data_IF_675667298973
#
_entry.id   IF_675667298973
#
_cell.length_a   1.000
_cell.length_b   1.000
_cell.length_c   1.000
_cell.angle_alpha   90.00
_cell.angle_beta   90.00
_cell.angle_gamma   90.00
#
_symmetry.space_group_name_H-M   'P 1'
#
loop_
_entity.id
_entity.type
_entity.pdbx_description
1 polymer ?
#
# COMPACT_ATOMS: atom_id res chain seq x y z
N UNK A 1 17.02 -41.75 2.46
CA UNK A 1 15.57 -42.85 2.55
C UNK A 1 15.55 -43.55 1.61
N UNK A 2 15.67 -44.58 1.45
CA UNK A 2 15.32 -45.44 0.28
C UNK A 2 13.95 -46.18 0.88
N UNK A 3 13.16 -45.63 0.19
CA UNK A 3 11.44 -46.09 0.18
C UNK A 3 11.61 -47.37 -0.34
N UNK A 4 11.05 -48.07 0.14
CA UNK A 4 10.84 -49.97 -0.04
C UNK A 4 9.80 -49.94 -0.81
N UNK A 5 8.81 -48.91 -1.06
CA UNK A 5 7.49 -48.87 -1.31
C UNK A 5 7.17 -48.11 -2.71
N UNK A 6 6.77 -48.30 -3.62
CA UNK A 6 5.76 -47.39 -4.73
C UNK A 6 5.70 -46.09 -3.96
N UNK A 7 3.77 -46.37 -3.54
CA UNK A 7 3.42 -45.42 -2.53
C UNK A 7 4.34 -44.37 -1.68
N UNK A 8 5.78 -44.86 -1.03
CA UNK A 8 6.21 -43.76 -0.52
C UNK A 8 7.37 -42.94 -1.28
N UNK A 9 7.39 -43.22 -2.41
CA UNK A 9 8.44 -42.71 -3.47
C UNK A 9 7.45 -41.70 -4.22
N UNK A 10 6.00 -42.07 -4.92
CA UNK A 10 5.06 -40.72 -5.10
C UNK A 10 5.38 -39.67 -4.12
N UNK A 11 4.76 -40.22 -2.82
CA UNK A 11 4.58 -39.08 -1.73
C UNK A 11 5.77 -37.97 -1.61
N UNK A 12 6.96 -38.87 -1.46
CA UNK A 12 8.21 -38.36 -0.97
C UNK A 12 8.35 -37.07 -2.46
N UNK A 13 8.20 -37.36 -4.17
CA UNK A 13 8.22 -36.54 -4.87
C UNK A 13 7.48 -35.87 -4.73
N UNK A 14 5.82 -35.78 -4.80
CA UNK A 14 4.99 -34.95 -3.99
C UNK A 14 5.25 -34.34 -3.26
N UNK A 15 5.70 -34.88 -2.16
CA UNK A 15 6.18 -33.79 -0.77
C UNK A 15 7.37 -32.52 -1.06
N UNK A 16 8.39 -33.12 -1.72
CA UNK A 16 9.33 -32.34 -2.55
C UNK A 16 8.73 -31.22 -3.11
N UNK A 17 8.43 -31.56 -4.19
CA UNK A 17 7.57 -30.34 -5.32
C UNK A 17 6.80 -29.35 -4.42
N UNK A 18 5.88 -29.75 -3.40
CA UNK A 18 4.84 -29.27 -2.83
C UNK A 18 5.54 -28.36 -1.82
N UNK A 19 6.88 -28.69 -0.94
CA UNK A 19 7.68 -27.60 -0.23
C UNK A 19 8.85 -26.51 -0.82
N UNK A 20 9.23 -26.84 -2.27
CA UNK A 20 9.85 -26.17 -2.98
C UNK A 20 8.60 -24.91 -3.55
N UNK A 21 7.89 -25.05 -4.10
CA UNK A 21 6.50 -24.62 -4.91
C UNK A 21 6.45 -23.48 -3.38
N UNK A 22 6.20 -24.29 -2.27
CA UNK A 22 5.36 -23.59 -1.20
C UNK A 22 6.61 -22.46 -0.12
N UNK A 23 8.00 -22.22 -0.53
CA UNK A 23 8.57 -21.93 -0.05
C UNK A 23 8.68 -20.78 -0.94
N UNK A 24 8.84 -20.85 -2.46
CA UNK A 24 8.88 -19.87 -3.14
C UNK A 24 7.43 -18.72 -3.19
N UNK A 25 6.57 -19.40 -3.10
CA UNK A 25 5.40 -18.81 -2.74
C UNK A 25 5.12 -18.27 -1.52
N UNK A 26 5.56 -18.89 -0.65
CA UNK A 26 5.85 -17.93 0.59
C UNK A 26 7.03 -17.00 1.23
N UNK A 27 7.73 -17.14 -0.11
CA UNK A 27 8.82 -15.95 -0.03
C UNK A 27 8.33 -14.58 -1.30
N UNK A 28 7.96 -14.89 -2.38
CA UNK A 28 6.70 -14.04 -2.77
C UNK A 28 5.97 -13.02 -2.05
N UNK A 29 5.10 -14.01 -1.33
CA UNK A 29 3.58 -13.33 -0.56
C UNK A 29 4.94 -12.45 0.38
N UNK A 30 5.55 -12.87 1.03
CA UNK A 30 6.55 -12.06 1.85
C UNK A 30 7.14 -10.49 1.66
N UNK A 31 7.69 -11.50 0.37
CA UNK A 31 8.57 -9.66 -0.24
C UNK A 31 7.26 -8.55 -0.95
N UNK A 32 6.24 -9.13 -0.87
CA UNK A 32 5.48 -8.30 -1.92
C UNK A 32 4.55 -7.67 -0.55
N UNK A 33 4.50 -8.27 0.69
CA UNK A 33 4.02 -7.50 1.78
C UNK A 33 5.03 -6.54 1.80
N UNK A 34 6.14 -6.47 2.59
CA UNK A 34 7.49 -5.61 2.39
C UNK A 34 7.33 -4.16 2.01
N UNK A 35 7.62 -4.54 -0.19
CA UNK A 35 7.48 -4.13 -0.68
C UNK A 35 6.25 -3.21 -1.08
N UNK A 36 4.93 -3.49 -0.15
CA UNK A 36 3.37 -2.81 -0.23
C UNK A 36 3.79 -1.82 1.25
N UNK A 37 4.25 -2.13 1.55
CA UNK A 37 4.41 -1.60 3.44
C UNK A 37 5.75 -0.27 3.31
N UNK A 38 6.79 -0.42 2.12
CA UNK A 38 7.43 0.85 1.70
C UNK A 38 6.77 1.60 0.99
N UNK A 39 6.08 1.08 -0.29
CA UNK A 39 4.99 1.92 -0.80
C UNK A 39 4.43 2.72 0.03
N UNK A 40 3.46 2.40 0.84
CA UNK A 40 2.70 3.00 1.98
C UNK A 40 3.18 3.60 2.79
N UNK A 41 4.97 3.73 2.77
CA UNK A 41 5.80 4.42 4.04
C UNK A 41 6.38 5.90 2.73
N UNK A 42 6.68 5.86 1.77
CA UNK A 42 6.96 6.10 0.87
C UNK A 42 5.64 7.15 0.45
N UNK A 43 4.43 6.69 0.27
CA UNK A 43 3.02 7.72 0.30
C UNK A 43 2.86 8.11 1.32
N UNK A 44 2.67 7.90 2.55
CA UNK A 44 3.03 9.08 3.59
C UNK A 44 3.73 10.11 3.60
N UNK A 45 5.29 9.96 3.44
CA UNK A 45 5.89 10.60 2.90
C UNK A 45 5.83 11.98 2.25
N UNK A 46 5.24 11.43 1.26
CA UNK A 46 5.28 12.22 -0.32
C UNK A 46 3.54 13.25 0.34
N UNK A 47 2.59 12.26 0.97
CA UNK A 47 1.68 13.22 1.38
C UNK A 47 1.94 14.27 2.67
N UNK A 48 2.75 13.63 3.28
CA UNK A 48 3.19 14.83 4.49
C UNK A 48 4.09 15.99 3.79
N UNK A 49 5.27 15.75 2.78
CA UNK A 49 5.76 16.67 2.00
C UNK A 49 4.66 17.85 1.20
N UNK A 50 3.50 17.47 0.87
CA UNK A 50 2.55 18.30 0.10
C UNK A 50 2.23 19.33 1.05
N UNK A 51 1.72 18.52 2.23
CA UNK A 51 1.08 19.01 3.26
C UNK A 51 1.90 20.48 3.81
N UNK A 52 3.82 20.21 3.77
CA UNK A 52 3.91 20.97 4.28
C UNK A 52 4.08 22.19 3.24
N UNK A 53 4.36 21.95 1.80
CA UNK A 53 4.42 22.92 1.16
C UNK A 53 3.14 23.62 0.87
N UNK A 54 1.91 22.81 1.31
CA UNK A 54 0.59 23.88 1.12
C UNK A 54 0.32 24.45 2.08
N UNK A 55 1.16 24.11 3.53
CA UNK A 55 1.03 25.05 4.18
C UNK A 55 2.13 26.39 4.51
N UNK A 56 3.91 26.25 4.01
CA UNK A 56 4.46 27.41 3.27
C UNK A 56 3.81 28.50 1.93
N UNK A 57 2.96 27.63 1.39
CA UNK A 57 2.66 28.36 0.09
C UNK A 57 1.30 29.32 0.60
N UNK A 58 0.57 28.80 1.74
CA UNK A 58 -0.16 30.05 2.46
C UNK A 58 0.22 30.69 3.20
N UNK A 59 1.45 30.30 3.47
CA UNK A 59 1.62 31.37 4.98
C UNK A 59 2.57 32.23 4.31
N UNK A 60 2.94 31.81 2.41
CA UNK A 60 3.50 33.02 1.57
C UNK A 60 2.64 33.92 1.65
N UNK A 61 1.19 34.04 1.07
CA UNK A 61 0.41 34.38 0.71
C UNK A 61 -0.28 35.08 1.94
N UNK A 62 -0.12 34.98 3.22
CA UNK A 62 -0.63 35.05 4.23
C UNK A 62 0.34 36.59 4.63
N UNK A 63 1.15 36.26 4.52
CA UNK A 63 2.51 37.40 4.48
C UNK A 63 2.53 38.55 3.58
N UNK A 64 2.16 38.19 2.58
CA UNK A 64 2.00 39.06 1.24
C UNK A 64 0.79 40.12 1.59
N UNK A 65 -0.36 39.15 2.14
CA UNK A 65 -1.43 39.91 2.82
C UNK A 65 -1.18 41.20 3.67
N UNK A 66 -0.38 40.40 4.34
CA UNK A 66 0.31 41.73 5.74
C UNK A 66 0.42 42.57 5.60
N UNK A 67 1.61 42.54 4.27
CA UNK A 67 2.56 43.45 3.77
C UNK A 67 1.45 44.32 3.10
N UNK A 68 0.57 43.80 1.98
CA UNK A 68 -0.35 44.76 1.48
C UNK A 68 -1.45 45.83 2.33
N UNK A 69 -1.78 45.14 3.62
CA UNK A 69 -2.72 45.25 4.16
C UNK A 69 -2.14 46.23 5.35
N UNK A 70 -0.32 46.16 5.35
CA UNK A 70 0.13 47.52 6.21
C UNK A 70 0.03 48.77 5.52
N UNK A 71 0.20 48.95 3.85
CA UNK A 71 0.14 49.71 3.25
C UNK A 71 -1.54 50.42 2.48
N UNK A 72 -2.42 49.34 2.56
CA UNK A 72 -3.65 49.92 2.48
C UNK A 72 -4.87 50.02 3.40
N UNK A 73 -4.63 49.46 4.00
CA UNK A 73 -5.22 48.76 5.46
C UNK A 73 -7.20 48.97 4.96
N UNK A 74 -7.20 48.03 3.98
CA UNK A 74 -8.58 47.67 3.06
C UNK A 74 -8.90 46.40 3.91
N UNK A 75 -10.34 45.91 3.59
CA UNK A 75 -11.26 45.12 3.98
C UNK A 75 -10.93 43.79 3.22
N UNK A 76 -10.18 43.74 2.06
CA UNK A 76 -10.01 42.59 0.97
C UNK A 76 -8.51 42.08 1.37
N UNK A 77 -7.49 42.86 1.43
CA UNK A 77 -6.08 42.71 2.02
C UNK A 77 -6.42 41.53 4.24
N UNK A 78 -7.56 42.51 4.22
CA UNK A 78 -7.54 41.93 5.54
C UNK A 78 -8.21 40.38 5.73
N UNK A 79 -9.02 40.15 4.35
CA UNK A 79 -9.68 38.74 4.76
C UNK A 79 -9.04 38.03 3.48
N UNK A 80 -7.97 38.48 3.03
CA UNK A 80 -7.29 37.67 2.22
C UNK A 80 -5.95 36.64 3.12
N UNK A 81 -5.52 37.64 4.06
CA UNK A 81 -4.58 37.20 5.64
C UNK A 81 -5.30 36.04 6.13
N UNK A 82 -6.71 36.58 6.49
CA UNK A 82 -7.36 35.50 7.93
C UNK A 82 -7.57 33.82 6.44
N UNK A 83 -8.03 34.09 5.30
CA UNK A 83 -8.50 33.05 4.85
C UNK A 83 -7.63 32.01 4.70
N UNK A 84 -5.81 32.59 4.30
CA UNK A 84 -4.82 32.07 4.04
C UNK A 84 -4.34 31.31 5.60
N UNK A 85 -4.24 32.02 6.65
CA UNK A 85 -4.29 31.53 8.03
C UNK A 85 -5.49 30.44 8.62
N UNK A 86 -6.78 30.41 7.57
CA UNK A 86 -7.39 29.35 8.17
C UNK A 86 -6.93 27.81 7.67
N UNK A 87 -6.91 28.44 6.33
CA UNK A 87 -5.95 27.27 5.49
C UNK A 87 -5.31 26.57 6.06
N UNK A 88 -4.35 27.38 6.31
CA UNK A 88 -3.24 26.62 7.31
C UNK A 88 -3.73 25.80 8.75
N UNK A 89 -4.53 26.55 9.28
CA UNK A 89 -4.97 25.93 10.55
C UNK A 89 -5.76 24.43 10.19
N UNK A 90 -6.52 24.51 9.22
CA UNK A 90 -7.23 23.29 8.72
C UNK A 90 -5.74 22.10 8.46
N UNK A 91 -5.02 22.47 7.91
CA UNK A 91 -4.30 21.22 7.85
C UNK A 91 -3.36 21.16 9.14
N UNK A 92 -3.52 20.88 10.67
CA UNK A 92 -3.05 21.10 11.72
C UNK A 92 -4.03 20.57 12.65
N UNK A 93 -5.00 19.72 11.68
CA UNK A 93 -6.36 18.92 12.42
C UNK A 93 -6.68 17.57 12.67
N UNK A 94 -5.30 16.36 12.82
CA UNK A 94 -4.97 15.36 12.74
C UNK A 94 -4.16 15.47 14.70
N UNK A 95 -4.89 15.58 15.37
CA UNK A 95 -3.78 15.67 16.72
C UNK A 95 -3.18 14.48 17.07
N UNK A 96 -3.40 13.31 16.77
CA UNK A 96 -3.23 12.12 17.54
C UNK A 96 -1.19 11.23 16.93
N UNK A 97 -0.72 12.71 16.49
CA UNK A 97 0.68 12.09 16.38
C UNK A 97 1.35 13.05 15.58
N UNK A 98 1.07 14.25 16.28
CA UNK A 98 2.45 15.73 15.62
C UNK A 98 3.49 15.89 16.18
N UNK A 99 4.27 15.75 15.52
CA UNK A 99 6.13 16.68 16.14
C UNK A 99 6.06 17.28 16.62
N UNK A 100 7.04 17.36 17.33
CA UNK A 100 7.25 18.70 18.54
C UNK A 100 7.22 20.24 17.75
N UNK A 101 7.28 20.31 16.38
CA UNK A 101 8.30 20.74 15.46
C UNK A 101 6.82 21.60 14.68
N UNK A 102 6.07 19.95 14.34
CA UNK A 102 4.27 21.03 14.25
C UNK A 102 3.84 21.63 15.24
N UNK A 103 3.85 21.10 16.38
CA UNK A 103 2.85 21.73 17.47
C UNK A 103 3.34 23.26 17.93
N UNK A 104 4.89 23.61 17.40
CA UNK A 104 5.77 25.04 17.55
C UNK A 104 5.45 26.01 16.20
N UNK A 105 5.12 24.98 15.06
CA UNK A 105 4.37 25.61 13.87
C UNK A 105 3.07 25.85 14.10
N UNK A 106 2.70 25.08 14.47
CA UNK A 106 0.51 25.87 15.26
C UNK A 106 0.95 26.87 16.00
N UNK A 107 1.90 26.84 16.75
CA UNK A 107 1.23 28.23 17.64
C UNK A 107 2.03 29.21 17.38
N UNK A 108 3.26 29.48 16.73
CA UNK A 108 3.66 30.36 15.60
C UNK A 108 2.92 31.02 15.12
N UNK A 109 1.56 30.00 14.38
CA UNK A 109 1.07 30.81 13.23
C UNK A 109 -0.24 31.24 14.13
N UNK A 110 -0.96 31.05 15.25
CA UNK A 110 -1.65 31.38 15.86
C UNK A 110 -1.46 32.48 16.75
N UNK A 111 0.06 32.93 16.72
CA UNK A 111 0.79 34.15 17.48
C UNK A 111 0.75 35.05 16.40
N UNK A 112 0.80 34.72 14.98
CA UNK A 112 0.92 35.68 13.80
C UNK A 112 0.04 35.96 13.46
N UNK A 113 -1.34 35.48 13.65
CA UNK A 113 -2.61 35.85 13.50
C UNK A 113 -3.63 36.90 14.76
N UNK A 114 -2.55 36.64 16.11
CA UNK A 114 -3.04 37.40 16.89
C UNK A 114 -2.32 39.08 16.23
N UNK A 115 -1.32 38.95 16.37
CA UNK A 115 -0.44 40.47 16.08
C UNK A 115 -1.42 41.03 15.08
N UNK A 116 -1.50 40.11 13.83
CA UNK A 116 -1.95 40.59 12.53
C UNK A 116 -3.57 41.12 13.29
N UNK A 117 -4.34 40.83 14.13
CA UNK A 117 -5.74 41.08 14.65
C UNK A 117 -5.41 42.22 15.77
N UNK A 118 -4.24 42.41 16.01
CA UNK A 118 -4.09 43.49 16.63
C UNK A 118 -3.71 45.40 15.79
N UNK A 119 -2.97 44.66 14.64
CA UNK A 119 -2.67 45.90 13.62
C UNK A 119 -4.17 46.03 13.23
N UNK A 120 -4.79 45.17 12.94
CA UNK A 120 -6.52 45.75 12.41
C UNK A 120 -7.12 46.44 13.74
N UNK A 121 -7.08 46.22 14.84
CA UNK A 121 -7.90 46.49 16.18
C UNK A 121 -7.27 48.00 15.97
N UNK A 122 -6.06 48.46 16.08
CA UNK A 122 -4.84 49.55 16.06
C UNK A 122 -5.62 50.62 14.70
N UNK A 123 -6.07 49.84 13.80
CA UNK A 123 -6.29 51.00 12.49
C UNK A 123 -7.52 51.22 12.65
N UNK A 124 -8.50 50.34 13.38
CA UNK A 124 -10.09 50.60 13.78
C UNK A 124 -9.85 51.80 14.52
N UNK A 125 -9.15 52.08 15.47
CA UNK A 125 -8.97 52.45 16.72
C UNK A 125 -8.35 54.12 15.70
N UNK A 126 -7.23 54.16 15.10
CA UNK A 126 -7.24 55.36 14.06
C UNK A 126 -8.33 56.23 13.19
N UNK A 127 -8.73 55.44 12.84
CA UNK A 127 -9.59 55.81 11.88
C UNK A 127 -11.10 56.09 12.86
N UNK A 128 -11.37 56.13 13.80
CA UNK A 128 -12.29 56.20 14.78
C UNK A 128 -12.01 57.50 15.31
N UNK A 129 -10.38 57.53 15.63
CA UNK A 129 -10.00 59.13 16.45
C UNK A 129 -9.68 60.15 15.55
N UNK A 130 -9.77 59.99 14.43
CA UNK A 130 -9.53 60.78 12.59
C UNK A 130 -10.95 61.07 12.78
N UNK A 131 -11.51 60.31 12.48
CA UNK A 131 -12.89 60.75 11.83
C UNK A 131 -14.04 61.68 12.66
N UNK A 132 -14.17 61.05 13.88
CA UNK A 132 -15.13 61.24 15.08
C UNK A 132 -14.73 62.14 16.01
N UNK A 133 -13.59 62.09 16.56
CA UNK A 133 -12.97 63.04 17.25
C UNK A 133 -12.04 64.24 16.79
N UNK A 134 -10.96 63.98 16.16
CA UNK A 134 -9.87 64.97 15.56
C UNK A 134 -10.87 65.77 14.74
N UNK A 135 -10.88 65.49 13.57
CA UNK A 135 -12.23 66.10 12.61
C UNK A 135 -13.32 66.97 13.17
N UNK A 136 -13.99 66.47 14.51
CA UNK A 136 -14.95 67.04 14.92
C UNK A 136 -14.65 68.00 15.90
N UNK A 137 -13.51 68.44 16.57
CA UNK A 137 -13.12 68.80 17.60
C UNK A 137 -12.28 69.76 17.14
N UNK A 138 -11.82 69.77 15.72
CA UNK A 138 -10.92 70.87 14.81
C UNK A 138 -12.14 72.48 14.72
N UNK A 139 -13.15 71.11 13.61
CA UNK A 139 -13.86 72.38 13.36
C UNK A 139 -15.06 72.87 14.76
N UNK A 140 -15.16 72.65 15.75
CA UNK A 140 -15.59 73.03 17.20
C UNK A 140 -14.59 74.43 17.11
N UNK A 141 -13.04 73.77 17.29
CA UNK A 141 -12.16 74.86 17.78
C UNK A 141 -12.19 75.91 17.07
N UNK A 142 -12.43 75.71 15.71
CA UNK A 142 -12.11 76.88 14.24
C UNK A 142 -13.50 77.68 14.84
N UNK A 143 -14.79 77.18 15.26
CA UNK A 143 -15.75 77.47 15.10
C UNK A 143 -15.82 78.72 16.64
N UNK A 144 -15.53 78.25 17.89
CA UNK A 144 -15.16 79.32 19.14
C UNK A 144 -13.78 80.46 19.04
N UNK A 145 -13.24 79.81 17.89
CA UNK A 145 -12.03 80.70 17.37
C UNK A 145 -13.17 81.98 16.91
N UNK A 146 -13.53 81.23 15.88
CA UNK A 146 -14.45 82.37 15.15
C UNK A 146 -15.64 83.59 15.79
N UNK A 147 -16.24 82.60 17.24
CA UNK A 147 -17.04 83.54 17.89
C UNK A 147 -16.51 84.57 18.61
N UNK A 148 -15.26 84.37 18.80
CA UNK A 148 -14.21 84.94 19.83
C UNK A 148 -13.72 85.93 19.37
N UNK A 149 -13.22 85.75 17.36
CA UNK A 149 -13.17 86.77 16.60
C UNK A 149 -14.31 87.96 16.80
N UNK A 150 -15.57 87.69 16.62
CA UNK A 150 -16.57 88.14 16.40
C UNK A 150 -16.86 89.29 17.60
N UNK A 151 -16.50 88.75 18.99
CA UNK A 151 -16.97 89.02 19.74
C UNK A 151 -15.31 90.21 20.65
N UNK A 152 -14.37 89.92 19.65
CA UNK A 152 -13.35 90.84 19.97
C UNK A 152 -13.66 91.96 19.12
N UNK A 153 -14.38 91.56 17.97
CA UNK A 153 -14.41 92.96 16.83
C UNK A 153 -15.20 93.94 17.17
N UNK A 154 -16.74 93.28 18.27
CA UNK A 154 -17.48 94.12 18.72
C UNK A 154 -17.44 95.12 19.61
N UNK A 155 -15.71 94.71 20.40
CA UNK A 155 -15.52 95.31 21.56
C UNK A 155 -14.46 96.44 20.51
N UNK A 156 -14.33 96.30 19.82
CA UNK A 156 -13.23 97.09 18.70
C UNK A 156 -11.46 96.69 19.31
N UNK A 157 -11.31 95.29 19.35
CA UNK A 157 -10.14 94.43 20.01
C UNK A 157 -9.14 94.08 19.15
N UNK A 158 -8.67 95.22 17.84
CA UNK A 158 -8.18 94.66 16.74
C UNK A 158 -6.82 93.56 16.84
N UNK A 159 -6.04 93.84 17.48
CA UNK A 159 -5.05 92.88 18.20
C UNK A 159 -5.49 91.51 18.38
N UNK A 160 -6.41 90.87 19.02
CA UNK A 160 -7.19 90.25 19.36
C UNK A 160 -7.67 89.10 18.29
N UNK A 161 -8.33 90.62 17.17
CA UNK A 161 -9.18 90.05 15.96
C UNK A 161 -7.91 89.67 15.00
N UNK A 162 -6.75 89.83 14.37
CA UNK A 162 -5.42 89.37 14.39
C UNK A 162 -5.39 88.22 14.21
N UNK A 163 -4.83 87.83 16.19
CA UNK A 163 -4.70 87.45 16.46
C UNK A 163 -5.14 85.72 16.32
N UNK A 164 -6.78 85.81 16.44
CA UNK A 164 -7.99 84.95 15.44
C UNK A 164 -7.98 84.15 14.38
N UNK A 165 -6.99 85.36 13.69
CA UNK A 165 -7.62 85.13 12.08
C UNK A 165 -5.83 84.41 12.09
N UNK A 166 -5.25 84.51 12.30
CA UNK A 166 -3.85 83.76 12.50
C UNK A 166 -3.94 82.01 12.95
N UNK A 167 -4.63 82.27 14.32
CA UNK A 167 -5.12 80.89 14.68
C UNK A 167 -5.51 80.04 14.14
N UNK A 168 -6.87 80.58 13.51
CA UNK A 168 -7.80 79.99 12.18
C UNK A 168 -7.21 79.44 11.39
N UNK A 169 -5.96 80.56 10.49
CA UNK A 169 -4.89 79.87 9.45
C UNK A 169 -3.81 78.77 10.02
N UNK A 170 -3.04 78.56 11.32
CA UNK A 170 -2.37 77.79 11.95
C UNK A 170 -3.44 76.34 12.20
N UNK A 171 -4.79 76.47 12.31
CA UNK A 171 -5.43 75.36 12.60
C UNK A 171 -5.81 75.02 11.24
N UNK A 172 -6.09 75.57 10.10
CA UNK A 172 -6.00 75.30 8.68
C UNK A 172 -4.87 74.33 8.00
N UNK A 173 -3.52 75.04 8.34
CA UNK A 173 -3.03 74.03 7.90
C UNK A 173 -2.21 72.37 8.99
N UNK A 174 -2.55 73.17 10.44
CA UNK A 174 -2.84 71.59 11.03
C UNK A 174 -3.78 70.56 10.41
N UNK A 175 -4.96 70.64 10.14
CA UNK A 175 -5.89 70.16 9.55
C UNK A 175 -5.38 69.32 8.20
N UNK A 176 -4.73 70.19 7.57
CA UNK A 176 -4.40 69.81 6.03
C UNK A 176 -2.82 68.88 6.43
N UNK A 177 -2.05 69.37 7.08
CA UNK A 177 -0.51 68.77 7.65
C UNK A 177 -1.49 67.08 8.20
N UNK A 178 -1.79 66.75 9.28
CA UNK A 178 -2.80 66.07 9.60
C UNK A 178 -3.39 64.96 8.96
N UNK A 179 -4.16 65.67 7.70
CA UNK A 179 -4.62 64.34 6.67
C UNK A 179 -3.14 63.67 6.06
N UNK A 180 -2.12 64.30 5.63
CA UNK A 180 -1.19 63.65 4.88
C UNK A 180 -0.59 62.84 5.79
N UNK A 181 -0.10 63.17 7.59
CA UNK A 181 0.47 62.45 8.26
C UNK A 181 -0.14 61.18 8.22
N UNK A 182 -1.70 61.09 8.46
CA UNK A 182 -2.46 59.91 8.72
C UNK A 182 -2.46 58.95 7.55
N UNK A 183 -2.05 59.37 6.46
CA UNK A 183 -1.42 58.77 4.97
C UNK A 183 -0.50 58.17 4.59
N UNK A 184 0.43 58.96 5.22
CA UNK A 184 1.46 58.69 4.94
C UNK A 184 2.70 58.16 6.40
N UNK A 185 2.05 58.18 7.05
CA UNK A 185 2.58 57.59 8.40
C UNK A 185 4.17 58.31 8.63
N UNK A 186 4.50 58.99 7.92
CA UNK A 186 5.85 59.15 7.88
C UNK A 186 6.57 60.35 9.07
N UNK A 187 7.40 59.46 9.76
CA UNK A 187 8.01 60.66 10.63
C UNK A 187 8.25 61.92 10.43
N UNK A 188 8.48 62.47 9.10
CA UNK A 188 8.72 63.88 8.53
C UNK A 188 7.10 64.49 8.91
N UNK A 189 6.12 64.17 8.53
CA UNK A 189 5.05 64.67 8.30
C UNK A 189 4.35 65.09 10.03
N UNK A 190 4.73 63.95 10.46
CA UNK A 190 4.36 63.80 12.47
C UNK A 190 5.02 65.09 12.64
N UNK A 191 6.57 64.96 12.80
CA UNK A 191 6.72 66.74 12.97
C UNK A 191 6.52 67.50 12.72
N UNK A 192 5.90 67.94 11.14
CA UNK A 192 5.29 69.06 10.54
C UNK A 192 4.14 69.54 11.17
N UNK A 193 3.15 68.00 11.52
CA UNK A 193 1.86 68.32 12.58
C UNK A 193 2.16 68.95 13.88
N UNK A 194 2.93 68.36 14.60
CA UNK A 194 3.23 69.21 15.81
C UNK A 194 4.36 70.26 15.76
N UNK A 195 4.73 70.94 14.70
CA UNK A 195 5.49 72.13 14.61
C UNK A 195 3.99 73.41 14.78
N UNK A 196 3.41 72.96 14.19
CA UNK A 196 2.11 73.77 13.56
C UNK A 196 1.06 73.74 15.02
N UNK A 197 1.24 72.29 15.96
CA UNK A 197 0.10 72.51 16.76
C UNK A 197 1.08 73.71 18.01
N UNK A 198 2.34 73.67 17.87
CA UNK A 198 3.17 74.58 18.67
C UNK A 198 3.27 76.25 18.10
N UNK A 199 2.83 76.32 16.74
CA UNK A 199 2.84 77.58 16.17
C UNK A 199 1.30 77.83 17.41
N UNK A 200 0.13 77.00 17.20
CA UNK A 200 -0.92 77.43 17.76
C UNK A 200 -0.80 77.57 19.03
N UNK A 201 -0.47 77.03 19.52
CA UNK A 201 -0.16 76.98 21.13
C UNK A 201 0.26 78.89 21.75
N UNK A 202 1.48 78.70 20.90
CA UNK A 202 2.58 80.20 21.15
C UNK A 202 1.09 81.69 20.70
N UNK A 203 0.24 81.85 19.49
CA UNK A 203 -0.59 82.27 19.12
C UNK A 203 -1.74 82.22 20.07
N UNK A 204 -2.10 81.52 20.70
CA UNK A 204 -3.32 81.22 22.16
C UNK A 204 -2.72 81.77 23.36
N UNK A 205 -1.53 81.50 23.66
CA UNK A 205 -0.43 82.70 24.73
C UNK A 205 -0.50 84.02 24.25
N UNK A 206 -0.59 84.15 22.92
CA UNK A 206 -0.64 85.90 22.71
C UNK A 206 -1.81 86.37 23.00
N UNK A 207 -2.89 85.67 22.39
CA UNK A 207 -4.24 86.00 22.90
C UNK A 207 -4.57 86.18 24.17
N UNK A 208 -3.76 85.15 24.92
CA UNK A 208 -4.24 85.16 26.52
C UNK A 208 -3.86 86.55 27.47
N UNK A 209 -2.17 86.95 26.84
CA UNK A 209 -1.65 87.83 26.79
C UNK A 209 -2.78 89.64 26.94
N UNK A 210 -3.06 89.54 25.61
CA UNK A 210 -3.98 90.41 25.08
C UNK A 210 -5.30 90.69 25.61
N UNK A 211 -5.67 89.58 27.41
CA UNK A 211 -7.08 89.44 27.73
C UNK A 211 -7.11 90.45 28.96
N UNK A 212 -6.01 90.78 29.03
CA UNK A 212 -5.59 91.09 30.78
C UNK A 212 -7.27 92.59 31.13
N UNK A 213 -7.60 93.21 30.02
CA UNK A 213 -8.06 94.29 30.20
C UNK A 213 -9.54 93.90 29.50
N UNK A 214 -9.74 92.40 29.14
CA UNK A 214 -11.29 92.30 28.78
C UNK A 214 -12.08 91.76 29.11
N UNK A 215 -13.52 91.79 28.50
CA UNK A 215 -14.52 91.95 29.46
C UNK A 215 -14.77 89.71 30.03
N UNK A 216 -15.40 89.45 31.13
CA UNK A 216 -15.33 88.37 31.58
C UNK A 216 -15.98 87.19 30.22
N UNK A 217 -17.17 87.75 29.34
CA UNK A 217 -17.25 86.95 28.03
C UNK A 217 -16.18 86.67 27.49
N UNK A 218 -15.44 87.59 26.91
CA UNK A 218 -14.46 87.08 26.15
C UNK A 218 -13.46 86.73 26.69
N UNK A 219 -12.99 86.69 27.76
CA UNK A 219 -12.15 85.58 28.84
C UNK A 219 -12.91 84.00 28.65
N UNK A 220 -14.19 83.88 29.28
CA UNK A 220 -14.43 82.73 28.92
C UNK A 220 -14.99 82.00 27.70
N UNK A 221 -14.94 82.87 26.73
CA UNK A 221 -14.56 82.48 25.39
C UNK A 221 -13.56 81.67 24.78
N UNK A 222 -12.13 82.50 25.30
CA UNK A 222 -11.29 82.20 25.22
C UNK A 222 -10.72 81.17 25.77
N UNK A 223 -11.25 80.58 27.23
CA UNK A 223 -11.50 79.22 27.89
C UNK A 223 -11.63 78.55 27.31
N UNK A 224 -13.11 78.19 26.59
CA UNK A 224 -13.67 77.24 25.34
C UNK A 224 -12.30 76.91 24.77
N UNK A 225 -11.66 77.66 23.86
CA UNK A 225 -10.91 77.86 22.89
C UNK A 225 -9.70 76.87 23.44
N UNK A 226 -9.27 76.75 24.78
CA UNK A 226 -8.12 76.65 24.90
C UNK A 226 -8.41 75.25 26.05
N UNK A 227 -9.74 74.51 25.80
CA UNK A 227 -10.21 73.60 26.49
C UNK A 227 -10.22 72.84 24.93
N UNK A 228 -10.37 73.53 23.84
CA UNK A 228 -11.02 72.35 23.07
C UNK A 228 -9.68 72.35 22.49
N UNK A 229 -8.63 73.01 22.28
CA UNK A 229 -7.23 73.39 21.78
C UNK A 229 -6.68 71.70 22.62
N UNK A 230 -6.72 72.17 24.31
CA UNK A 230 -6.02 70.61 24.88
C UNK A 230 -6.53 69.53 24.18
N UNK A 231 -7.89 69.64 23.94
CA UNK A 231 -8.75 68.14 23.72
C UNK A 231 -7.90 67.56 22.36
N UNK A 232 -7.88 68.51 20.97
CA UNK A 232 -7.41 68.27 19.91
C UNK A 232 -5.89 67.72 20.30
N UNK A 233 -5.04 68.30 20.54
CA UNK A 233 -3.73 67.94 21.00
C UNK A 233 -3.67 66.38 21.56
N UNK A 234 -4.42 66.38 22.74
CA UNK A 234 -4.62 64.95 23.43
C UNK A 234 -5.53 63.74 22.65
N UNK A 235 -5.90 63.81 21.22
CA UNK A 235 -6.63 63.19 20.44
C UNK A 235 -5.44 62.96 19.35
N UNK A 236 -4.63 64.17 19.05
CA UNK A 236 -3.65 64.06 18.21
C UNK A 236 -2.39 62.79 19.01
N UNK A 237 -2.46 62.93 20.05
CA UNK A 237 -1.02 62.14 20.61
C UNK A 237 -2.12 60.91 20.85
N UNK A 238 -3.18 60.50 21.07
CA UNK A 238 -3.63 58.97 20.76
C UNK A 238 -2.98 58.95 19.66
N UNK A 239 -3.64 59.58 18.28
CA UNK A 239 -3.45 59.34 16.83
C UNK A 239 -2.23 58.58 16.84
N UNK A 240 -0.95 59.31 17.42
CA UNK A 240 0.99 59.55 17.03
C UNK A 240 0.83 57.91 18.20
N UNK A 241 0.04 57.92 19.19
CA UNK A 241 0.33 56.69 19.99
C UNK A 241 -0.03 55.24 19.32
N UNK A 242 -0.92 55.38 18.47
CA UNK A 242 -2.02 54.45 18.23
C UNK A 242 -0.88 54.15 16.84
N UNK A 243 -0.51 54.76 15.78
CA UNK A 243 0.38 54.81 14.90
C UNK A 243 1.54 53.92 14.83
N UNK A 244 2.45 54.58 15.89
CA UNK A 244 3.74 53.80 16.49
C UNK A 244 3.65 52.91 17.11
N UNK A 245 2.41 52.41 17.99
CA UNK A 245 2.30 50.99 18.51
C UNK A 245 1.77 49.96 17.62
N UNK A 246 2.24 50.25 16.40
CA UNK A 246 1.81 48.96 15.34
C UNK A 246 3.29 48.64 14.56
N UNK A 247 3.97 49.85 14.56
CA UNK A 247 5.43 49.51 14.20
C UNK A 247 6.26 48.63 14.79
N UNK A 248 6.31 47.97 15.71
CA UNK A 248 6.80 47.11 16.84
C UNK A 248 6.11 45.43 16.72
N UNK A 249 5.20 45.78 16.47
CA UNK A 249 3.88 44.50 16.17
C UNK A 249 4.54 44.30 14.66
N UNK A 250 4.61 45.06 13.90
CA UNK A 250 4.68 44.29 12.40
C UNK A 250 6.29 44.36 12.61
N UNK A 251 7.38 44.72 13.37
CA UNK A 251 8.68 44.21 12.88
C UNK A 251 8.64 42.73 13.92
N UNK A 252 7.94 42.30 14.56
CA UNK A 252 7.51 40.91 15.65
C UNK A 252 7.03 40.49 14.55
N UNK A 253 5.79 40.57 13.77
CA UNK A 253 5.18 39.61 12.70
C UNK A 253 6.95 39.21 11.94
N UNK A 254 7.68 40.05 11.14
CA UNK A 254 8.59 40.49 10.24
C UNK A 254 9.51 39.19 10.77
N UNK A 255 9.92 39.43 12.03
CA UNK A 255 10.86 38.31 12.70
C UNK A 255 10.21 36.96 12.44
N UNK A 256 9.06 36.71 12.71
CA UNK A 256 8.05 35.68 13.02
C UNK A 256 7.84 35.25 11.83
N UNK A 257 8.23 35.79 11.24
CA UNK A 257 7.78 35.23 9.23
C UNK A 257 8.79 34.40 9.17
N UNK A 258 10.11 34.78 9.22
CA UNK A 258 11.60 34.29 9.36
C UNK A 258 11.31 32.91 9.98
N UNK A 259 11.21 32.89 10.86
CA UNK A 259 11.26 31.65 11.93
C UNK A 259 9.98 30.69 11.43
N UNK A 260 9.23 30.70 10.87
CA UNK A 260 7.99 29.95 10.44
C UNK A 260 8.41 29.38 9.10
N UNK A 261 9.30 30.71 8.18
CA UNK A 261 9.31 29.82 6.92
C UNK A 261 10.63 29.37 6.68
N UNK A 262 11.82 29.77 7.55
CA UNK A 262 12.87 28.52 8.39
C UNK A 262 12.63 27.08 8.92
N UNK A 263 11.74 26.84 9.90
CA UNK A 263 10.92 25.95 10.26
C UNK A 263 10.32 24.69 8.77
N UNK A 264 9.36 25.67 8.14
CA UNK A 264 9.11 25.17 7.52
C UNK A 264 9.94 24.04 6.11
N UNK A 265 11.11 25.11 5.81
CA UNK A 265 11.84 24.64 5.23
C UNK A 265 13.00 23.53 5.95
N UNK A 266 13.24 23.69 6.86
CA UNK A 266 13.52 23.13 7.71
C UNK A 266 12.89 21.23 7.87
N UNK A 267 11.51 21.13 8.25
CA UNK A 267 10.57 20.37 8.23
C UNK A 267 10.65 19.49 6.34
N UNK A 268 10.95 20.44 5.38
CA UNK A 268 9.90 20.22 4.42
C UNK A 268 11.83 19.59 3.81
N UNK A 269 12.46 19.89 4.17
CA UNK A 269 14.02 19.59 3.84
C UNK A 269 14.30 18.10 4.31
N UNK A 270 14.09 17.60 5.55
CA UNK A 270 14.23 16.73 6.27
C UNK A 270 13.08 15.33 5.76
N UNK A 271 12.19 15.74 5.38
CA UNK A 271 11.19 14.88 4.77
C UNK A 271 11.40 14.55 3.45
N UNK A 272 11.87 15.57 2.49
CA UNK A 272 12.79 15.46 1.24
C UNK A 272 14.02 13.94 1.21
N UNK A 273 15.04 14.28 2.47
CA UNK A 273 15.96 13.41 2.24
C UNK A 273 15.73 12.16 2.46
N UNK A 274 14.28 12.14 3.84
CA UNK A 274 13.37 10.54 3.80
C UNK A 274 12.86 9.94 2.60
N UNK A 275 12.25 11.13 1.72
CA UNK A 275 11.73 10.39 0.65
C UNK A 275 12.94 10.23 -0.75
N UNK A 276 14.36 10.85 -0.85
CA UNK A 276 15.10 10.56 -1.62
C UNK A 276 16.14 9.52 -1.42
N UNK A 277 15.89 8.45 -0.05
CA UNK A 277 16.78 7.99 0.10
C UNK A 277 15.44 6.55 0.19
N UNK A 278 14.37 6.69 1.06
CA UNK A 278 13.75 5.79 1.00
C UNK A 278 13.18 4.99 -0.32
N UNK A 279 12.82 5.88 -1.82
CA UNK A 279 12.82 5.52 -2.98
C UNK A 279 13.33 4.93 -3.86
N UNK A 280 14.83 4.94 -3.60
CA UNK A 280 15.96 4.01 -4.63
C UNK A 280 16.33 3.01 -3.66
N UNK A 281 15.82 2.98 -2.23
CA UNK A 281 16.52 1.71 -1.43
C UNK A 281 15.08 1.01 -2.02
N UNK A 282 14.05 1.25 -1.79
CA UNK A 282 12.46 0.17 -2.45
C UNK A 282 12.57 -0.19 -3.45
N UNK A 283 13.53 0.56 -4.51
CA UNK A 283 13.51 0.32 -5.68
C UNK A 283 14.27 -1.24 -6.01
N UNK A 284 15.81 -0.46 -5.32
CA UNK A 284 16.76 -1.46 -4.97
C UNK A 284 16.36 -3.31 -4.40
N UNK A 285 15.51 -3.00 -3.28
CA UNK A 285 15.31 -4.09 -2.42
C UNK A 285 14.11 -5.19 -3.17
N UNK A 286 13.44 -4.23 -4.04
CA UNK A 286 12.45 -5.02 -5.19
C UNK A 286 12.80 -5.64 -6.23
N UNK A 287 13.86 -5.16 -6.44
CA UNK A 287 14.24 -5.86 -7.71
C UNK A 287 15.52 -6.83 -7.50
N UNK A 288 15.78 -6.72 -5.71
CA UNK A 288 16.52 -7.69 -5.33
C UNK A 288 15.87 -9.07 -4.96
N UNK A 289 14.38 -8.83 -4.85
CA UNK A 289 13.28 -10.08 -4.61
C UNK A 289 12.46 -10.24 -5.76
N UNK A 290 12.76 -9.52 -6.83
CA UNK A 290 12.32 -10.22 -8.37
C UNK A 290 13.34 -11.45 -8.67
N UNK A 291 14.86 -10.77 -8.51
CA UNK A 291 15.69 -11.28 -8.55
C UNK A 291 15.91 -12.62 -8.08
N UNK A 292 15.70 -12.96 -6.96
CA UNK A 292 15.34 -13.93 -5.85
C UNK A 292 14.06 -14.62 -6.38
N UNK A 293 12.61 -14.09 -6.95
CA UNK A 293 11.86 -14.92 -7.17
C UNK A 293 11.90 -15.94 -8.11
N UNK A 294 12.57 -15.28 -9.22
CA UNK A 294 13.15 -15.76 -10.20
C UNK A 294 13.71 -16.77 -10.09
N UNK A 295 15.14 -17.03 -9.34
CA UNK A 295 16.15 -17.60 -8.93
C UNK A 295 15.02 -18.79 -8.47
N UNK A 296 14.65 -18.61 -7.32
CA UNK A 296 13.58 -19.90 -6.39
C UNK A 296 12.38 -20.34 -7.33
N UNK A 297 12.12 -19.95 -8.49
CA UNK A 297 10.97 -20.21 -9.42
C UNK A 297 12.00 -20.99 -10.57
N UNK A 298 12.67 -21.18 -11.19
CA UNK A 298 13.86 -21.74 -11.69
C UNK A 298 14.63 -23.03 -11.07
N UNK A 299 14.77 -22.88 -9.67
CA UNK A 299 14.82 -23.94 -9.25
C UNK A 299 13.75 -25.16 -8.57
N UNK A 300 12.96 -24.66 -8.30
CA UNK A 300 11.53 -25.45 -8.15
C UNK A 300 11.57 -25.99 -9.05
N UNK A 301 11.61 -25.08 -10.43
CA UNK A 301 11.32 -25.87 -11.89
C UNK A 301 12.16 -26.93 -12.35
N UNK A 302 13.37 -26.93 -12.37
CA UNK A 302 14.53 -27.85 -12.22
C UNK A 302 14.18 -28.98 -11.72
N UNK A 303 13.96 -29.02 -10.42
CA UNK A 303 13.90 -29.73 -9.78
C UNK A 303 12.37 -30.95 -9.93
N UNK A 304 11.38 -30.21 -10.12
CA UNK A 304 10.27 -30.74 -10.43
C UNK A 304 10.59 -31.36 -11.66
N UNK A 305 11.30 -30.91 -12.47
CA UNK A 305 11.49 -31.86 -14.10
C UNK A 305 12.57 -33.14 -13.74
N UNK A 306 13.56 -32.60 -12.74
CA UNK A 306 14.26 -34.15 -12.39
C UNK A 306 13.50 -35.02 -11.71
N UNK A 307 12.53 -34.79 -10.77
CA UNK A 307 11.85 -35.57 -9.94
C UNK A 307 10.47 -36.52 -10.65
N UNK A 308 10.19 -35.54 -11.74
CA UNK A 308 9.33 -36.52 -13.14
C UNK A 308 10.58 -37.16 -13.81
N UNK A 309 11.48 -36.83 -14.00
CA UNK A 309 12.01 -38.02 -14.69
C UNK A 309 12.22 -39.01 -13.60
N UNK A 310 12.85 -38.90 -12.68
CA UNK A 310 12.67 -39.73 -11.73
C UNK A 310 11.75 -40.79 -11.62
N UNK A 311 10.56 -39.93 -11.02
CA UNK A 311 8.99 -41.39 -11.34
C UNK A 311 9.04 -42.00 -12.70
N UNK A 312 9.38 -41.71 -13.68
CA UNK A 312 9.57 -42.05 -14.63
C UNK A 312 10.24 -43.39 -14.98
N UNK A 313 11.79 -43.07 -14.52
CA UNK A 313 12.85 -44.10 -14.86
C UNK A 313 12.54 -45.02 -13.42
N UNK A 314 11.80 -44.62 -12.31
CA UNK A 314 11.85 -46.12 -11.05
C UNK A 314 10.31 -46.71 -11.30
N UNK A 315 9.46 -46.13 -11.27
CA UNK A 315 7.84 -46.43 -11.72
C UNK A 315 7.56 -46.94 -13.11
N UNK A 316 7.54 -45.84 -13.96
CA UNK A 316 6.75 -45.98 -14.74
C UNK A 316 7.58 -47.49 -16.26
N UNK A 317 8.52 -47.00 -16.17
CA UNK A 317 9.59 -47.85 -17.12
C UNK A 317 9.68 -49.49 -16.48
N UNK A 318 9.60 -50.17 -15.94
CA UNK A 318 9.68 -51.12 -14.96
C UNK A 318 8.53 -51.33 -14.89
N UNK A 319 7.28 -50.86 -14.55
CA UNK A 319 6.21 -51.27 -14.88
C UNK A 319 5.61 -51.50 -16.34
N UNK A 320 5.80 -50.66 -17.44
CA UNK A 320 5.76 -50.95 -18.47
C UNK A 320 6.52 -52.16 -19.16
N UNK A 321 7.62 -52.54 -18.75
CA UNK A 321 8.73 -53.98 -19.04
C UNK A 321 7.95 -54.92 -18.06
N UNK A 322 7.14 -54.85 -17.54
CA UNK A 322 6.61 -55.66 -16.83
C UNK A 322 5.31 -56.09 -17.13
N UNK A 323 4.72 -55.53 -17.31
CA UNK A 323 3.69 -55.55 -18.70
C UNK A 323 3.99 -56.53 -19.98
N UNK A 324 4.73 -56.20 -21.13
CA UNK A 324 5.02 -56.49 -21.97
C UNK A 324 5.71 -57.71 -21.50
N UNK A 325 5.97 -58.28 -20.50
CA UNK A 325 6.79 -59.55 -19.82
C UNK A 325 5.52 -60.40 -19.48
N UNK A 326 4.40 -59.46 -18.81
CA UNK A 326 2.90 -60.09 -18.89
C UNK A 326 2.34 -60.94 -19.90
N UNK A 327 2.80 -59.95 -21.18
CA UNK A 327 1.87 -60.04 -22.05
C UNK A 327 2.32 -61.30 -22.67
N UNK A 328 4.04 -61.40 -22.77
CA UNK A 328 4.50 -62.93 -23.24
C UNK A 328 3.87 -64.30 -23.15
N UNK A 329 3.91 -64.29 -21.29
CA UNK A 329 3.16 -65.37 -20.75
C UNK A 329 2.10 -65.63 -21.13
N UNK A 330 1.11 -64.22 -21.14
CA UNK A 330 -0.25 -64.82 -21.62
C UNK A 330 -0.42 -65.10 -23.06
N UNK A 331 0.83 -64.90 -23.79
CA UNK A 331 0.53 -65.75 -25.06
C UNK A 331 0.95 -67.55 -24.81
N UNK A 332 1.02 -67.91 -23.99
CA UNK A 332 1.68 -69.47 -23.64
C UNK A 332 3.19 -69.21 -23.35
N UNK A 333 3.91 -68.78 -23.93
CA UNK A 333 5.37 -68.59 -23.59
C UNK A 333 5.50 -68.63 -21.64
N UNK A 334 5.56 -69.79 -21.20
CA UNK A 334 5.74 -70.19 -20.00
C UNK A 334 7.60 -69.91 -19.60
N UNK A 335 8.44 -69.47 -20.81
CA UNK A 335 9.67 -69.55 -20.70
C UNK A 335 10.20 -67.74 -20.34
N UNK A 336 9.51 -67.20 -20.18
CA UNK A 336 9.61 -65.82 -19.82
C UNK A 336 10.39 -65.58 -18.46
N UNK A 337 11.26 -65.02 -17.92
CA UNK A 337 12.00 -64.74 -16.78
C UNK A 337 11.36 -63.37 -16.47
N UNK A 338 10.73 -63.79 -14.88
CA UNK A 338 10.34 -62.66 -14.52
C UNK A 338 11.39 -61.68 -13.38
N UNK A 339 12.43 -62.01 -13.56
CA UNK A 339 13.73 -61.62 -12.73
C UNK A 339 13.69 -59.97 -12.47
N UNK A 340 12.89 -59.57 -11.40
CA UNK A 340 13.34 -58.10 -11.38
C UNK A 340 14.17 -57.86 -9.51
N UNK A 341 14.74 -56.92 -9.41
CA UNK A 341 15.86 -56.58 -8.81
C UNK A 341 15.21 -55.10 -8.21
N UNK A 342 13.97 -54.94 -8.23
CA UNK A 342 13.21 -54.52 -7.55
C UNK A 342 13.26 -55.03 -5.87
N UNK A 343 12.65 -54.58 -5.33
CA UNK A 343 12.39 -54.72 -4.02
C UNK A 343 10.58 -54.52 -3.10
N UNK A 344 10.24 -53.58 -4.06
CA UNK A 344 8.82 -52.90 -4.47
C UNK A 344 7.52 -54.03 -4.63
N UNK A 345 6.85 -53.16 -4.81
CA UNK A 345 5.58 -53.75 -5.18
C UNK A 345 5.65 -54.48 -6.29
N UNK A 346 5.82 -53.97 -7.43
CA UNK A 346 6.42 -54.83 -8.66
C UNK A 346 7.60 -56.01 -8.76
N UNK A 347 8.64 -55.65 -7.74
CA UNK A 347 9.19 -56.75 -7.40
C UNK A 347 8.37 -58.13 -6.59
N UNK A 348 7.92 -57.84 -5.93
CA UNK A 348 6.78 -58.82 -4.89
C UNK A 348 5.88 -59.12 -6.06
N UNK A 349 4.99 -58.72 -7.42
CA UNK A 349 4.29 -59.48 -8.70
C UNK A 349 5.11 -59.80 -9.32
N UNK A 350 6.40 -59.28 -9.70
CA UNK A 350 7.57 -60.19 -10.40
C UNK A 350 7.89 -61.49 -9.66
N UNK A 351 7.84 -61.57 -8.48
CA UNK A 351 7.81 -63.30 -7.98
C UNK A 351 7.03 -64.31 -7.87
N UNK A 352 6.04 -63.93 -7.52
CA UNK A 352 5.06 -64.37 -7.92
C UNK A 352 4.39 -64.76 -9.08
N UNK A 353 4.43 -64.09 -10.04
CA UNK A 353 4.14 -64.62 -11.25
C UNK A 353 5.54 -65.53 -12.09
N UNK A 354 6.61 -65.50 -11.11
CA UNK A 354 8.05 -66.35 -11.48
C UNK A 354 7.56 -67.68 -10.80
N UNK A 355 6.80 -67.52 -9.22
CA UNK A 355 6.37 -69.22 -8.95
C UNK A 355 5.47 -69.09 -9.84
N UNK A 356 4.30 -68.95 -10.37
CA UNK A 356 3.10 -69.65 -11.01
C UNK A 356 4.07 -69.75 -12.62
N UNK A 357 4.93 -69.63 -13.15
CA UNK A 357 5.32 -69.84 -14.51
C UNK A 357 5.91 -71.27 -14.00
N UNK A 358 6.83 -71.20 -12.78
CA UNK A 358 7.38 -72.76 -12.36
C UNK A 358 6.73 -73.73 -12.37
N UNK A 359 5.37 -73.48 -11.52
CA UNK A 359 4.36 -74.56 -11.66
C UNK A 359 3.65 -74.88 -12.50
N UNK A 360 3.39 -73.76 -13.34
CA UNK A 360 2.54 -74.08 -15.01
C UNK A 360 3.63 -75.15 -15.75
N UNK A 361 5.13 -74.84 -15.69
CA UNK A 361 5.83 -75.70 -16.45
C UNK A 361 5.77 -76.85 -15.79
N UNK A 362 5.97 -77.76 -14.68
CA UNK A 362 5.86 -78.30 -13.74
C UNK A 362 4.28 -79.00 -14.17
N UNK A 363 3.30 -78.25 -14.42
CA UNK A 363 2.08 -78.79 -14.55
C UNK A 363 2.08 -79.57 -16.01
N UNK A 364 3.06 -78.62 -17.07
CA UNK A 364 2.56 -79.12 -18.61
C UNK A 364 4.12 -80.13 -18.49
N UNK A 365 4.65 -80.23 -17.76
CA UNK A 365 6.05 -81.73 -18.12
C UNK A 365 5.00 -82.76 -17.57
N UNK A 366 4.33 -82.85 -16.28
CA UNK A 366 3.92 -83.58 -15.87
C UNK A 366 2.55 -84.11 -16.89
N UNK A 367 1.93 -83.44 -17.68
CA UNK A 367 0.75 -83.55 -18.78
C UNK A 367 1.65 -83.96 -19.72
N UNK A 368 2.95 -83.78 -20.24
CA UNK A 368 3.43 -84.01 -21.60
C UNK A 368 4.20 -85.94 -20.88
N UNK A 369 4.28 -86.21 -19.77
CA UNK A 369 4.99 -87.37 -19.65
C UNK A 369 3.36 -88.24 -19.09
N UNK A 370 2.20 -87.67 -19.03
CA UNK A 370 1.35 -88.68 -18.75
C UNK A 370 1.17 -89.28 -20.23
N UNK A 371 0.77 -87.82 -21.13
CA UNK A 371 0.04 -88.13 -22.52
C UNK A 371 1.56 -88.92 -22.86
N UNK A 372 2.94 -89.22 -22.69
CA UNK A 372 3.70 -90.02 -23.43
C UNK A 372 3.29 -91.75 -22.75
N UNK A 373 2.80 -91.48 -21.52
CA UNK A 373 2.52 -92.96 -21.11
C UNK A 373 1.27 -93.45 -21.52
N UNK A 374 0.44 -92.54 -21.86
CA UNK A 374 -1.09 -93.16 -22.81
C UNK A 374 -0.51 -93.29 -23.89
N UNK A 375 0.36 -92.33 -24.72
CA UNK A 375 0.92 -92.92 -26.34
C UNK A 375 1.94 -94.13 -26.10
N UNK A 376 2.29 -94.84 -24.93
CA UNK A 376 3.16 -96.12 -25.29
C UNK A 376 2.14 -97.03 -25.05
N UNK A 377 1.14 -97.08 -24.20
CA UNK A 377 0.04 -97.45 -23.39
C UNK A 377 -0.94 -98.05 -24.62
N UNK A 378 -1.25 -97.04 -25.32
CA UNK A 378 -1.27 -96.97 -26.79
C UNK A 378 -0.93 -98.30 -28.05
N UNK A 379 0.40 -98.05 -27.85
CA UNK A 379 1.60 -98.68 -28.58
C UNK A 379 1.08 -99.97 -28.34
N UNK A 380 1.39 -100.70 -26.87
CA UNK A 380 0.98 -102.00 -26.18
C UNK A 380 -0.01 -102.19 -26.55
N UNK A 381 -1.29 -101.44 -26.55
CA UNK A 381 -2.97 -101.69 -26.65
C UNK A 381 -2.62 -102.82 -28.41
N UNK A 382 -2.22 -101.22 -28.99
CA UNK A 382 -2.57 -101.73 -30.10
C UNK A 382 -1.53 -103.45 -30.62
N UNK A 383 -0.33 -103.16 -29.84
CA UNK A 383 0.31 -104.57 -30.20
C UNK A 383 -0.52 -106.28 -29.33
N UNK A 384 -0.64 -105.86 -28.34
CA UNK A 384 -1.58 -106.84 -27.40
C UNK A 384 -2.90 -107.08 -28.59
N UNK A 385 -3.83 -106.18 -29.18
CA UNK A 385 -4.63 -106.34 -30.30
C UNK A 385 -4.28 -107.33 -31.06
N UNK A 386 -3.42 -106.71 -31.91
CA UNK A 386 -2.64 -108.08 -32.88
C UNK A 386 -2.24 -108.94 -32.24
N UNK A 387 -1.47 -109.30 -31.37
CA UNK A 387 -1.47 -110.91 -30.74
C UNK A 387 -2.87 -111.65 -30.15
N UNK A 388 -3.44 -110.76 -29.75
CA UNK A 388 -5.16 -111.48 -29.37
C UNK A 388 -5.93 -111.63 -31.36
N UNK A 389 -5.35 -111.04 -31.87
CA UNK A 389 -5.84 -111.11 -33.27
C UNK A 389 -5.26 -112.54 -34.31
N UNK A 390 -4.05 -113.07 -33.81
CA UNK A 390 -3.38 -113.71 -34.47
C UNK A 390 -3.67 -115.12 -33.56
N UNK A 391 -3.65 -114.85 -32.02
CA UNK A 391 -4.32 -115.84 -30.98
C UNK A 391 -5.78 -116.53 -31.50
N UNK A 392 -6.51 -115.35 -32.48
CA UNK A 392 -8.05 -116.37 -32.12
C UNK A 392 -7.98 -116.31 -33.57
N UNK A 393 -7.42 -116.44 -34.74
CA UNK A 393 -7.15 -117.03 -36.14
C UNK A 393 -6.17 -118.11 -35.67
N UNK A 394 -5.19 -118.83 -34.96
CA UNK A 394 -4.75 -120.14 -34.35
C UNK A 394 -5.96 -120.90 -33.99
N UNK A 395 -6.06 -119.97 -32.80
CA UNK A 395 -7.47 -120.82 -31.96
C UNK A 395 -8.90 -121.62 -32.65
N UNK A 396 -8.82 -120.07 -33.95
CA UNK A 396 -9.86 -121.02 -35.15
C UNK A 396 -9.72 -121.98 -35.92
N UNK A 397 -8.32 -122.10 -36.19
CA UNK A 397 -7.51 -123.14 -37.19
C UNK A 397 -7.35 -124.17 -35.96
N UNK A 398 -7.48 -124.71 -34.89
CA UNK A 398 -7.65 -125.32 -33.75
C UNK A 398 -8.93 -126.20 -33.35
N UNK A 399 -9.80 -124.84 -33.73
CA UNK A 399 -11.16 -125.30 -33.76
C UNK A 399 -11.61 -125.86 -35.07
N UNK A 400 -11.12 -126.01 -36.07
CA UNK A 400 -11.58 -126.25 -38.05
C UNK A 400 -10.91 -128.24 -37.87
N UNK A 401 -9.79 -127.86 -36.98
CA UNK A 401 -9.02 -128.78 -36.80
C UNK A 401 -9.50 -130.37 -35.97
N UNK A 402 -10.73 -129.79 -34.75
CA UNK A 402 -11.36 -130.18 -33.78
C UNK A 402 -12.59 -130.45 -34.35
N UNK A 403 -12.72 -129.49 -35.41
CA UNK A 403 -14.47 -130.12 -35.79
C UNK A 403 -13.90 -130.88 -36.61
N UNK A 404 -12.74 -131.13 -37.33
CA UNK A 404 -12.56 -132.31 -38.58
C UNK A 404 -12.19 -133.54 -37.74
N UNK A 405 -11.56 -133.41 -36.52
CA UNK A 405 -11.10 -134.57 -35.68
C UNK A 405 -12.55 -135.49 -35.64
N UNK A 406 -13.41 -134.19 -35.13
CA UNK A 406 -14.84 -134.61 -34.54
C UNK A 406 -15.57 -135.25 -36.18
N UNK A 407 -16.07 -134.42 -36.58
CA UNK A 407 -16.32 -135.82 -37.89
C UNK A 407 -15.75 -136.77 -38.24
N UNK A 408 -14.34 -137.34 -38.12
CA UNK A 408 -13.53 -138.52 -38.91
C UNK A 408 -13.76 -139.31 -36.97
N UNK A 409 -14.13 -138.63 -36.19
CA UNK A 409 -14.33 -139.58 -34.84
C UNK A 409 -16.25 -140.11 -35.13
N UNK A 410 -16.98 -138.71 -35.54
CA UNK A 410 -18.12 -139.39 -35.56
C UNK A 410 -18.32 -140.67 -36.83
N UNK A 411 -17.40 -140.44 -37.84
CA UNK A 411 -17.28 -141.44 -39.10
C UNK A 411 -17.13 -142.95 -38.75
N UNK A 412 -15.64 -142.70 -37.54
CA UNK A 412 -15.52 -143.69 -37.00
C UNK A 412 -16.57 -144.42 -36.16
N UNK A 413 -17.17 -143.65 -35.62
CA UNK A 413 -18.01 -144.19 -34.39
C UNK A 413 -18.95 -144.66 -35.41
N UNK A 414 -19.67 -144.23 -37.04
CA UNK A 414 -20.66 -145.14 -37.16
C UNK A 414 -20.17 -146.02 -38.30
N UNK A 415 -18.75 -146.33 -38.33
CA UNK A 415 -17.97 -147.58 -38.91
C UNK A 415 -18.16 -148.55 -37.75
N UNK A 416 -18.02 -148.16 -36.45
CA UNK A 416 -17.79 -149.03 -35.24
C UNK A 416 -19.18 -149.39 -35.23
N UNK A 417 -20.13 -148.65 -35.27
CA UNK A 417 -21.54 -148.88 -35.20
C UNK A 417 -22.18 -149.65 -36.64
N UNK A 418 -21.74 -149.76 -37.82
CA UNK A 418 -21.95 -150.87 -38.66
C UNK A 418 -21.38 -151.87 -38.53
N UNK A 419 -19.95 -152.05 -38.11
CA UNK A 419 -19.32 -153.27 -37.86
C UNK A 419 -19.75 -154.17 -36.40
N UNK A 420 -20.49 -152.86 -35.58
CA UNK A 420 -21.25 -153.46 -34.41
C UNK A 420 -22.75 -154.58 -34.77
N UNK A 421 -23.18 -153.70 -36.16
CA UNK A 421 -24.31 -154.09 -36.79
C UNK A 421 -23.58 -155.71 -37.53
N UNK A 422 -23.29 -155.38 -37.89
CA UNK A 422 -22.63 -156.95 -38.65
C UNK A 422 -21.92 -158.03 -37.93
N UNK A 423 -21.38 -157.79 -36.55
CA UNK A 423 -21.12 -159.00 -35.32
C UNK A 423 -22.37 -159.21 -35.41
N UNK A 424 -23.51 -158.66 -34.86
CA UNK A 424 -24.71 -158.61 -34.58
C UNK A 424 -25.89 -159.64 -35.20
N UNK A 425 -25.47 -159.17 -36.88
CA UNK A 425 -26.31 -160.75 -37.99
C UNK A 425 -25.65 -161.59 -37.65
N UNK A 426 -24.36 -161.51 -37.31
CA UNK A 426 -23.63 -162.95 -37.40
C UNK A 426 -23.55 -163.84 -35.99
N UNK A 427 -24.75 -163.42 -34.99
CA UNK A 427 -24.64 -164.17 -33.44
C UNK A 427 -26.16 -164.55 -33.93
#
# INVERSE_FOLDING_TARGET
>A
MSFKNIGGRIALIIAVILILFGVAVFYNIYSLIISNQGLESYKDLSDETSRISEIEMNFFEAALALKDYVIYYDTETQENFLINISNIKDEFTDETNESTDIVNLKSYVETYESLFNQIVGFNSEKERLIDQDFTNISNDLKQVILDFKYLADKKFLSTLVFYSDRSIEILDNIMQLSFIYFSSLEASDKNNVLSYFNELNIQLELIEDGLVIATEELKQSFQNIKNLFTKLNNVLTQIVETIESQEPIIQQMEEMRVEILDLLEEQRAELKVQQDTLGPTLIEENNTAIMLTIILTVIAFVVSIIMVIYLIRSITKPLTEFRNKINQFKEGDLTVDFESKSKDEIGQMANALSEMSKELRKSMSSIKGASEKVDNASIKLTKASQESRNNSEELKTQMDTIQAYAEETAGNVEEVTSGVDEVARAA
#
